data_IF_529646043860
#
_entry.id   IF_529646043860
#
_cell.length_a   1.000
_cell.length_b   1.000
_cell.length_c   1.000
_cell.angle_alpha   90.00
_cell.angle_beta   90.00
_cell.angle_gamma   90.00
#
_symmetry.space_group_name_H-M   'P 1'
#
loop_
_entity.id
_entity.type
_entity.pdbx_description
1 polymer ?
#
# COMPACT_ATOMS: atom_id res chain seq x y z
N UNK A 1 -3.06 14.19 13.25
CA UNK A 1 -1.61 13.82 12.54
C UNK A 1 -1.93 12.45 12.29
N UNK A 2 -1.64 12.25 11.27
CA UNK A 2 -1.32 10.72 10.89
C UNK A 2 -0.19 10.28 11.23
N UNK A 3 -0.06 8.66 12.14
CA UNK A 3 0.60 8.48 12.79
C UNK A 3 1.70 7.24 11.44
N UNK A 4 2.53 7.71 11.07
CA UNK A 4 2.24 7.39 9.93
C UNK A 4 3.80 5.56 9.86
N UNK A 5 4.04 5.43 10.86
CA UNK A 5 4.36 4.08 11.91
C UNK A 5 2.89 3.34 11.86
N UNK A 6 2.12 3.68 12.30
CA UNK A 6 0.64 2.69 12.02
C UNK A 6 -0.10 2.30 10.96
N UNK A 7 0.34 3.14 9.55
CA UNK A 7 0.16 2.73 8.75
C UNK A 7 0.82 1.55 8.17
N UNK A 8 2.35 1.94 8.53
CA UNK A 8 3.15 0.93 7.58
C UNK A 8 3.11 -0.72 8.40
N UNK A 9 3.03 -0.24 9.48
CA UNK A 9 2.54 -1.60 10.33
C UNK A 9 1.54 -2.34 10.40
N UNK A 10 0.55 -1.67 9.74
CA UNK A 10 -1.29 -1.72 9.11
C UNK A 10 -1.66 -2.07 10.54
N UNK A 11 -1.47 -1.25 11.36
CA UNK A 11 -2.63 -1.30 12.73
C UNK A 11 -3.53 -0.26 13.16
N UNK A 12 -4.33 -0.57 13.23
CA UNK A 12 -5.76 0.23 14.03
C UNK A 12 -5.27 1.51 13.56
N UNK A 13 -6.31 2.46 13.22
CA UNK A 13 -5.54 3.70 13.83
C UNK A 13 -6.75 4.38 15.34
N UNK A 14 -7.92 4.06 15.80
CA UNK A 14 -8.17 4.02 16.99
C UNK A 14 -7.05 3.10 17.77
N UNK A 15 -7.35 1.96 18.58
CA UNK A 15 -6.41 1.18 19.11
C UNK A 15 -5.33 1.36 19.31
N UNK A 16 -4.22 0.89 18.13
CA UNK A 16 -3.26 0.94 17.72
C UNK A 16 -2.61 -0.42 17.77
N UNK A 17 -3.50 -1.52 18.38
CA UNK A 17 -3.16 -2.65 18.72
C UNK A 17 -3.45 -3.45 17.88
N UNK A 18 -4.81 -3.30 17.34
CA UNK A 18 -5.01 -4.22 16.48
C UNK A 18 -4.75 -4.57 14.97
N UNK A 19 -4.55 -5.64 14.39
CA UNK A 19 -4.26 -5.94 12.90
C UNK A 19 -5.26 -4.95 11.93
N UNK A 20 -5.17 -4.56 10.77
CA UNK A 20 -6.27 -3.83 10.03
C UNK A 20 -6.26 -5.34 8.71
N UNK A 21 -4.88 -6.21 8.56
CA UNK A 21 -5.08 -7.00 7.79
C UNK A 21 -4.49 -8.44 8.34
N UNK A 22 -5.18 -9.84 8.03
CA UNK A 22 -5.43 -10.64 8.30
C UNK A 22 -4.13 -11.71 7.65
N UNK A 23 -4.40 -11.62 6.66
CA UNK A 23 -2.62 -12.07 5.81
C UNK A 23 -2.17 -10.94 5.42
N UNK A 24 -0.87 -11.02 5.59
CA UNK A 24 -0.68 -9.48 4.62
C UNK A 24 0.37 -9.77 3.36
N UNK A 25 -0.49 -11.18 2.73
CA UNK A 25 -0.18 -11.37 1.10
C UNK A 25 0.66 -12.30 0.95
N UNK A 26 1.04 -12.72 -0.59
CA UNK A 26 2.21 -12.68 -0.35
C UNK A 26 2.49 -13.21 -1.83
N UNK A 27 3.67 -12.43 -2.23
CA UNK A 27 3.98 -11.94 -4.26
C UNK A 27 4.44 -13.23 -4.90
N UNK A 28 4.68 -14.12 -4.12
CA UNK A 28 5.63 -15.09 -4.86
C UNK A 28 4.25 -16.40 -4.70
N UNK A 29 3.36 -16.61 -3.92
CA UNK A 29 2.05 -17.32 -3.50
C UNK A 29 1.05 -16.38 -4.94
N UNK A 30 1.17 -15.64 -5.12
CA UNK A 30 0.16 -14.65 -6.03
C UNK A 30 -1.58 -14.74 -4.37
N UNK A 31 -0.99 -14.68 -3.83
CA UNK A 31 -2.22 -14.86 -2.51
C UNK A 31 -2.45 -12.90 -2.32
N UNK A 32 -3.51 -12.61 -2.56
CA UNK A 32 -3.44 -10.77 -2.09
C UNK A 32 -3.79 -10.97 -0.77
N UNK A 33 -3.36 -10.15 -0.10
CA UNK A 33 -3.68 -9.79 0.94
C UNK A 33 -4.85 -9.37 1.53
N UNK A 34 -5.61 -9.94 2.36
CA UNK A 34 -6.94 -10.01 3.19
C UNK A 34 -6.67 -9.16 4.65
N UNK A 35 -8.01 -8.67 4.53
CA UNK A 35 -8.63 -7.53 5.60
C UNK A 35 -9.42 -8.02 6.19
N UNK A 36 -9.43 -7.69 7.91
CA UNK A 36 -10.40 -7.77 8.47
C UNK A 36 -11.64 -6.64 8.32
N UNK A 37 -13.10 -6.78 8.25
CA UNK A 37 -14.23 -6.13 8.34
C UNK A 37 -14.26 -5.59 9.62
N UNK A 38 -13.66 -6.08 10.84
CA UNK A 38 -13.63 -5.03 12.29
C UNK A 38 -12.54 -5.01 12.72
N UNK A 39 -12.16 -4.44 13.68
CA UNK A 39 -11.06 -4.56 14.43
C UNK A 39 -11.89 -5.70 15.70
N UNK A 40 -10.32 -6.32 15.80
CA UNK A 40 -10.17 -7.48 16.57
C UNK A 40 -10.37 -6.94 18.38
N UNK A 41 -9.87 -6.19 18.62
CA UNK A 41 -9.48 -4.80 19.58
C UNK A 41 -10.55 -3.76 20.04
N UNK A 42 -10.74 -3.31 19.35
CA UNK A 42 -11.81 -2.29 19.32
C UNK A 42 -13.08 -2.36 18.91
N UNK A 43 -13.18 -3.45 17.89
CA UNK A 43 -14.76 -3.08 17.17
C UNK A 43 -14.97 -2.32 16.04
N UNK A 44 -14.20 -1.37 16.10
CA UNK A 44 -14.22 -0.36 14.72
C UNK A 44 -14.23 -1.52 13.30
N UNK A 45 -15.54 -1.16 12.75
CA UNK A 45 -15.56 -0.84 11.14
C UNK A 45 -14.25 -0.73 10.21
N UNK A 46 -13.84 -1.45 9.44
CA UNK A 46 -12.80 -0.57 8.52
C UNK A 46 -14.01 -0.07 7.86
N UNK A 47 -14.33 -1.18 7.36
CA UNK A 47 -15.43 -0.35 5.78
C UNK A 47 -16.86 0.17 6.32
N UNK A 48 -16.53 1.65 6.57
CA UNK A 48 -17.79 2.20 6.76
C UNK A 48 -18.98 2.44 5.49
N UNK A 49 -18.96 2.30 4.46
CA UNK A 49 -19.74 2.33 3.70
C UNK A 49 -19.48 1.56 2.77
N UNK A 50 -20.63 0.55 1.91
CA UNK A 50 -20.21 0.11 1.03
C UNK A 50 -19.57 0.66 -0.66
N UNK A 51 -18.08 0.50 -0.69
CA UNK A 51 -17.34 0.95 -1.79
C UNK A 51 -16.49 2.02 -1.01
N UNK A 52 -16.86 1.64 -0.15
CA UNK A 52 -15.46 2.93 1.31
C UNK A 52 -13.81 2.78 0.04
N UNK A 53 -13.68 1.83 -0.11
CA UNK A 53 -12.24 1.62 -1.21
C UNK A 53 -11.73 1.87 -2.17
N UNK A 54 -13.04 2.36 -2.84
CA UNK A 54 -12.50 2.86 -4.56
C UNK A 54 -11.93 4.35 -4.37
N UNK A 55 -11.76 5.00 -3.15
CA UNK A 55 -11.32 6.15 -2.42
C UNK A 55 -9.09 5.55 -2.71
N UNK A 56 -9.37 4.50 -1.95
CA UNK A 56 -8.02 4.11 -1.94
C UNK A 56 -7.36 3.32 -3.04
N UNK A 57 -8.60 3.32 -4.29
CA UNK A 57 -7.54 2.89 -5.55
C UNK A 57 -7.08 3.71 -5.91
N UNK A 58 -7.59 5.17 -5.84
CA UNK A 58 -6.49 6.15 -6.39
C UNK A 58 -5.42 6.59 -5.82
N UNK A 59 -5.32 6.29 -3.88
CA UNK A 59 -4.36 6.48 -3.41
C UNK A 59 -3.09 5.46 -4.21
N UNK A 60 -3.39 4.34 -4.07
CA UNK A 60 -2.52 3.41 -4.99
C UNK A 60 -2.22 3.22 -6.01
N UNK A 61 -3.09 4.25 -7.09
CA UNK A 61 -2.31 4.83 -8.30
C UNK A 61 -1.13 6.22 -8.11
N UNK A 62 -1.28 6.75 -6.96
CA UNK A 62 -0.91 8.39 -6.81
C UNK A 62 0.57 7.36 -5.67
N UNK A 63 0.73 6.34 -5.28
CA UNK A 63 1.62 5.94 -4.72
C UNK A 63 2.75 4.74 -5.81
N UNK A 64 2.43 4.50 -7.04
CA UNK A 64 2.95 3.66 -8.32
C UNK A 64 3.06 4.58 -8.78
N UNK A 65 2.32 5.98 -9.66
CA UNK A 65 3.26 6.68 -10.20
C UNK A 65 4.20 7.62 -9.07
N UNK A 66 4.24 7.49 -8.16
CA UNK A 66 5.62 8.02 -7.41
C UNK A 66 6.61 7.18 -7.52
N UNK A 67 6.28 6.06 -7.37
CA UNK A 67 7.19 4.82 -7.17
C UNK A 67 7.95 4.77 -8.71
N UNK A 68 7.55 4.91 -9.78
CA UNK A 68 7.93 4.79 -11.00
C UNK A 68 8.30 6.00 -11.81
N UNK A 69 7.96 7.13 -10.97
CA UNK A 69 8.52 8.49 -11.11
C UNK A 69 10.02 8.66 -10.45
N UNK A 70 10.45 8.22 -9.56
CA UNK A 70 11.19 7.67 -8.24
C UNK A 70 12.29 7.05 -9.25
N UNK A 71 12.05 5.97 -9.32
CA UNK A 71 12.81 4.64 -10.14
C UNK A 71 13.77 5.37 -11.46
N UNK A 72 12.50 6.40 -12.02
CA UNK A 72 13.30 6.90 -13.33
C UNK A 72 14.22 7.76 -13.01
N UNK A 73 13.98 8.52 -12.11
CA UNK A 73 14.90 9.71 -11.83
C UNK A 73 15.87 8.98 -11.00
N UNK A 74 16.30 8.21 -10.66
CA UNK A 74 17.25 7.55 -9.59
C UNK A 74 18.01 6.99 -10.72
N UNK A 75 17.23 6.11 -11.74
CA UNK A 75 18.33 5.03 -12.56
C UNK A 75 18.82 5.94 -13.98
N UNK A 76 17.61 6.85 -14.49
CA UNK A 76 18.62 7.47 -15.44
C UNK A 76 19.39 8.41 -15.48
N UNK A 77 19.58 9.45 -13.69
CA UNK A 77 20.53 10.24 -13.14
C UNK A 77 21.29 10.01 -12.97
N UNK A 78 21.57 8.80 -12.74
CA UNK A 78 22.90 8.03 -11.65
C UNK A 78 23.43 6.81 -12.36
N UNK A 79 22.58 6.51 -12.72
CA UNK A 79 23.73 5.05 -13.75
C UNK A 79 23.69 5.39 -15.30
N UNK A 80 23.63 5.99 -16.20
CA UNK A 80 23.24 6.25 -17.30
C UNK A 80 23.21 4.80 -18.02
N UNK A 81 22.05 3.81 -17.40
CA UNK A 81 21.58 2.78 -18.39
C UNK A 81 20.68 3.26 -19.09
N UNK A 82 20.82 2.15 -20.40
CA UNK A 82 20.51 2.06 -21.40
C UNK A 82 18.25 2.01 -20.96
N UNK A 83 17.85 2.76 -22.11
CA UNK A 83 16.42 2.88 -21.58
C UNK A 83 15.67 1.99 -21.25
N UNK A 84 15.54 0.96 -21.93
CA UNK A 84 15.25 -0.31 -22.17
C UNK A 84 15.29 -1.24 -20.81
N UNK A 85 16.56 -1.24 -20.03
CA UNK A 85 17.24 -1.34 -19.11
C UNK A 85 16.13 -1.21 -17.98
N UNK A 86 16.27 0.36 -18.04
CA UNK A 86 15.72 1.20 -16.93
C UNK A 86 13.92 0.97 -16.78
N UNK A 87 13.55 0.47 -17.67
CA UNK A 87 11.98 0.01 -18.31
C UNK A 87 11.80 -0.94 -17.22
N UNK A 88 12.93 -2.10 -18.12
CA UNK A 88 12.38 -3.33 -16.91
C UNK A 88 12.11 -3.32 -15.24
N UNK A 89 13.42 -2.60 -15.29
CA UNK A 89 13.76 -2.99 -13.47
C UNK A 89 12.84 -1.80 -13.40
N UNK A 90 12.05 -0.88 -13.54
CA UNK A 90 10.70 -0.19 -12.47
C UNK A 90 9.76 -1.53 -12.88
N UNK A 91 9.71 -1.93 -14.05
CA UNK A 91 8.42 -2.90 -14.23
C UNK A 91 8.53 -4.18 -13.15
N UNK A 92 9.62 -4.43 -12.54
CA UNK A 92 10.32 -5.32 -11.71
C UNK A 92 9.93 -5.13 -10.49
N UNK A 93 10.49 -3.64 -10.20
CA UNK A 93 9.74 -3.22 -8.81
C UNK A 93 8.73 -2.92 -8.85
N UNK A 94 7.90 -2.07 -9.77
CA UNK A 94 6.14 -2.41 -9.80
C UNK A 94 5.26 -3.71 -9.01
N UNK A 95 5.73 -4.77 -9.92
CA UNK A 95 5.13 -5.64 -9.80
C UNK A 95 5.42 -6.22 -7.91
N UNK A 96 7.00 -6.73 -7.97
CA UNK A 96 7.50 -6.53 -6.77
C UNK A 96 6.28 -5.86 -5.67
N UNK A 97 6.55 -4.81 -5.03
CA UNK A 97 5.79 -3.53 -4.44
C UNK A 97 4.32 -3.45 -4.85
N UNK A 98 3.73 -3.96 -5.49
CA UNK A 98 2.26 -4.33 -5.66
C UNK A 98 1.50 -4.62 -4.57
N UNK A 99 2.12 -5.60 -4.19
CA UNK A 99 1.11 -6.27 -2.81
C UNK A 99 1.28 -5.17 -1.51
N UNK A 100 2.57 -4.50 -1.53
CA UNK A 100 2.61 -3.43 -0.38
C UNK A 100 1.67 -2.33 -0.75
N UNK A 101 1.80 -1.75 -2.13
CA UNK A 101 1.01 -0.15 -2.68
C UNK A 101 0.07 -0.63 -2.41
N UNK A 102 -1.13 -1.94 -2.28
CA UNK A 102 -2.70 -2.69 -2.06
C UNK A 102 -2.55 -2.05 -0.63
N UNK A 103 -1.36 -2.51 0.20
CA UNK A 103 -1.95 -2.39 1.69
C UNK A 103 -1.61 -0.84 1.95
N UNK A 104 -0.57 -0.61 2.02
CA UNK A 104 -0.01 1.30 2.17
C UNK A 104 -1.60 1.71 1.94
N UNK A 105 -1.85 1.83 0.35
CA UNK A 105 -3.20 2.54 0.15
C UNK A 105 -4.54 2.63 0.84
N UNK A 106 -4.63 1.42 1.28
CA UNK A 106 -5.76 1.38 1.98
C UNK A 106 -5.75 1.28 3.82
N UNK A 107 -4.25 1.63 4.10
CA UNK A 107 -4.06 1.57 5.69
C UNK A 107 -4.03 3.84 6.10
N UNK A 108 -3.21 4.04 4.93
CA UNK A 108 -3.51 5.26 4.52
C UNK A 108 -4.85 6.12 4.55
N UNK A 109 -5.90 5.32 3.34
CA UNK A 109 -7.70 5.75 3.79
C UNK A 109 -8.05 5.75 4.81
N UNK A 110 -7.96 4.75 5.21
CA UNK A 110 -8.54 4.16 6.76
C UNK A 110 -7.76 5.19 7.92
N UNK A 111 -6.69 5.22 7.85
CA UNK A 111 -6.54 6.37 8.71
C UNK A 111 -6.97 8.02 7.88
N UNK A 112 -6.54 8.34 6.93
CA UNK A 112 -7.51 9.78 6.79
C UNK A 112 -9.15 9.95 7.18
N UNK A 113 -9.74 8.73 7.10
CA UNK A 113 -11.16 9.26 7.36
C UNK A 113 -11.51 8.23 8.99
N UNK A 114 -10.82 8.01 9.63
CA UNK A 114 -10.72 7.73 10.84
C UNK A 114 -10.36 8.83 12.17
#
# INVERSE_FOLDING_TARGET
>A
MVKIAGVIKGKCPNCKKGDIFETKGNIFLLQMPKMHKRCSVCNLKYEKETGFFFGAMFVSYALAVAEMVASLVIFWSFMDMAPLQVFMIVAFIAILTSTFNFRISRAIWIYLFN
#
